data_IF_495937743602
#
_entry.id   IF_495937743602
#
_cell.length_a   1.000
_cell.length_b   1.000
_cell.length_c   1.000
_cell.angle_alpha   90.00
_cell.angle_beta   90.00
_cell.angle_gamma   90.00
#
_symmetry.space_group_name_H-M   'P 1'
#
loop_
_entity.id
_entity.type
_entity.pdbx_description
1 polymer ?
#
# COMPACT_ATOMS: atom_id res chain seq x y z
N UNK A 1 -10.33 -8.87 9.04
CA UNK A 1 -11.28 -7.31 8.88
C UNK A 1 -10.42 -6.29 8.11
N UNK A 2 -10.86 -6.22 7.13
CA UNK A 2 -9.95 -5.46 6.34
C UNK A 2 -10.13 -3.68 6.83
N UNK A 3 -9.11 -3.41 7.64
CA UNK A 3 -9.31 -2.03 7.97
C UNK A 3 -10.14 -0.93 7.65
N UNK A 4 -10.77 -0.02 8.02
CA UNK A 4 -11.63 0.72 6.87
C UNK A 4 -10.45 1.89 7.16
N UNK A 5 -10.59 2.02 5.74
CA UNK A 5 -9.04 3.42 5.55
C UNK A 5 -9.91 4.51 5.13
N UNK A 6 -9.31 5.34 5.78
CA UNK A 6 -9.91 7.08 6.01
C UNK A 6 -9.02 8.02 4.63
N UNK A 7 -9.37 8.25 3.69
CA UNK A 7 -9.02 9.48 2.90
C UNK A 7 -7.64 10.57 4.02
N UNK A 8 -6.72 10.78 3.67
CA UNK A 8 -5.92 11.26 4.28
C UNK A 8 -4.77 10.23 5.06
N UNK A 9 -5.13 9.18 5.58
CA UNK A 9 -4.49 8.05 6.23
C UNK A 9 -3.12 7.83 5.53
N UNK A 10 -1.96 7.57 6.19
CA UNK A 10 -0.67 6.99 5.92
C UNK A 10 -0.56 5.75 5.92
N UNK A 11 -0.21 4.56 5.10
CA UNK A 11 -0.84 3.45 5.02
C UNK A 11 0.97 2.89 4.52
N UNK A 12 1.55 1.88 4.64
CA UNK A 12 2.68 0.96 4.53
C UNK A 12 2.13 -0.32 3.54
N UNK A 13 2.61 -0.60 2.46
CA UNK A 13 2.72 -1.44 1.48
C UNK A 13 3.87 -2.48 0.84
N UNK A 14 3.68 -3.63 0.56
CA UNK A 14 5.07 -3.85 -0.12
C UNK A 14 5.24 -3.79 -1.66
N UNK A 15 5.46 -2.99 -1.81
CA UNK A 15 5.67 -2.23 -3.47
C UNK A 15 7.08 -3.25 -4.08
N UNK A 16 6.77 -4.21 -5.16
CA UNK A 16 7.53 -4.72 -5.98
C UNK A 16 8.22 -3.95 -7.14
N UNK A 17 9.85 -3.59 -7.01
CA UNK A 17 9.89 -2.78 -8.03
C UNK A 17 9.96 -3.48 -9.06
N UNK A 18 9.03 -2.65 -10.47
CA UNK A 18 9.29 -3.68 -11.75
C UNK A 18 10.04 -3.52 -12.51
N UNK A 19 11.37 -2.23 -12.04
CA UNK A 19 13.03 -2.38 -12.99
C UNK A 19 13.27 -3.64 -12.21
N UNK A 20 13.34 -3.72 -10.87
CA UNK A 20 14.63 -4.74 -10.31
C UNK A 20 13.66 -5.92 -9.80
N UNK A 21 14.03 -7.12 -10.25
CA UNK A 21 13.49 -8.38 -10.11
C UNK A 21 13.72 -8.42 -8.41
N UNK A 22 12.64 -9.25 -7.91
CA UNK A 22 12.97 -9.86 -6.46
C UNK A 22 13.14 -8.83 -5.31
N UNK A 23 13.20 -7.75 -5.93
CA UNK A 23 13.41 -6.82 -4.81
C UNK A 23 11.79 -6.12 -4.50
N UNK A 24 11.27 -6.37 -3.37
CA UNK A 24 10.42 -6.06 -2.36
C UNK A 24 10.69 -4.84 -1.45
N UNK A 25 9.79 -3.95 -1.26
CA UNK A 25 10.13 -3.07 -0.47
C UNK A 25 9.15 -2.83 0.13
N UNK A 26 9.38 -2.30 1.60
CA UNK A 26 7.97 -1.36 2.41
C UNK A 26 8.20 0.28 1.62
N UNK A 27 6.81 0.63 1.49
CA UNK A 27 7.31 1.40 1.03
C UNK A 27 5.23 1.99 1.54
N UNK A 28 5.56 3.75 1.84
CA UNK A 28 4.58 4.48 2.11
C UNK A 28 3.70 5.30 1.27
N UNK A 29 2.39 5.12 1.35
CA UNK A 29 1.29 5.64 0.60
C UNK A 29 0.24 6.53 1.51
N UNK A 30 -0.26 7.31 1.04
CA UNK A 30 -1.40 7.47 1.01
C UNK A 30 -2.85 7.85 0.71
N UNK A 31 -3.75 7.55 1.39
CA UNK A 31 -5.06 6.71 0.94
C UNK A 31 -5.93 8.15 0.14
N UNK A 32 -6.27 7.84 -0.67
CA UNK A 32 -6.62 9.10 -1.54
C UNK A 32 -7.79 8.53 -2.37
N UNK A 33 -8.58 9.71 -2.79
CA UNK A 33 -9.79 9.38 -3.77
C UNK A 33 -9.35 8.99 -5.09
N UNK A 34 -9.96 7.78 -5.88
CA UNK A 34 -9.69 7.95 -7.39
C UNK A 34 -10.00 8.84 -8.11
N UNK A 35 -8.71 9.07 -9.07
CA UNK A 35 -8.97 10.20 -9.71
C UNK A 35 -10.07 10.80 -10.79
N UNK A 36 -10.44 9.13 -11.25
CA UNK A 36 -11.18 9.19 -12.50
C UNK A 36 -12.67 8.22 -11.63
N UNK A 37 -12.82 8.33 -10.46
CA UNK A 37 -13.70 7.56 -9.91
C UNK A 37 -13.97 8.06 -8.12
N UNK A 38 -14.52 9.06 -8.04
CA UNK A 38 -14.55 9.72 -6.67
C UNK A 38 -14.94 9.11 -5.46
N UNK A 39 -16.16 7.88 -6.16
CA UNK A 39 -16.91 7.11 -5.21
C UNK A 39 -15.78 5.88 -4.39
N UNK A 40 -14.46 5.74 -5.14
CA UNK A 40 -13.94 5.05 -4.74
C UNK A 40 -12.25 5.70 -4.43
N UNK A 41 -11.72 4.71 -3.67
CA UNK A 41 -10.30 4.65 -2.59
C UNK A 41 -9.10 4.17 -3.56
N UNK A 42 -8.01 5.17 -3.67
CA UNK A 42 -6.67 4.81 -4.30
C UNK A 42 -5.50 4.83 -3.51
N UNK A 43 -4.36 4.20 -3.66
CA UNK A 43 -3.14 4.27 -2.89
C UNK A 43 -2.42 5.84 -4.00
N UNK A 44 -2.13 6.68 -3.29
CA UNK A 44 -1.05 7.33 -3.90
C UNK A 44 0.08 6.81 -3.82
N UNK A 45 1.01 6.41 -4.62
CA UNK A 45 2.50 6.42 -4.77
C UNK A 45 3.28 7.04 -5.87
N UNK A 46 4.14 7.35 -5.45
CA UNK A 46 5.34 7.64 -6.61
C UNK A 46 4.58 8.46 -7.85
N UNK A 47 3.80 9.86 -7.29
CA UNK A 47 3.18 10.49 -7.96
C UNK A 47 1.64 9.25 -9.48
N UNK A 48 1.42 8.07 -8.91
CA UNK A 48 0.82 7.32 -9.61
C UNK A 48 -0.51 6.70 -8.82
N UNK A 49 -1.51 6.43 -9.10
CA UNK A 49 -2.87 6.01 -8.20
C UNK A 49 -3.14 4.61 -8.47
N UNK A 50 -2.64 3.83 -7.40
CA UNK A 50 -3.19 2.02 -7.10
C UNK A 50 -4.41 2.12 -6.79
N UNK A 51 -5.66 1.75 -7.39
CA UNK A 51 -6.99 1.25 -7.03
C UNK A 51 -6.48 0.09 -5.70
N UNK A 52 -7.65 0.46 -4.62
CA UNK A 52 -7.27 -0.09 -3.46
C UNK A 52 -8.24 -1.76 -3.70
N UNK A 53 -7.30 -2.91 -3.89
CA UNK A 53 -8.08 -4.04 -3.93
C UNK A 53 -7.80 -5.15 -2.67
N UNK A 54 -8.76 -6.08 -2.72
CA UNK A 54 -8.70 -7.06 -2.22
C UNK A 54 -7.70 -8.03 -1.67
N UNK A 55 -6.51 -7.98 -2.55
CA UNK A 55 -5.60 -8.67 -2.39
C UNK A 55 -3.93 -8.14 -2.34
N UNK A 56 -4.26 -6.81 -1.96
CA UNK A 56 -3.46 -5.75 -1.61
C UNK A 56 -2.87 -6.15 0.55
N UNK A 57 -1.85 -6.11 0.32
CA UNK A 57 -1.57 -6.68 2.07
C UNK A 57 -1.19 -4.72 2.22
N UNK A 58 -2.28 -4.00 3.05
CA UNK A 58 -1.93 -2.36 3.81
C UNK A 58 -1.49 -2.74 5.12
N UNK A 59 -0.88 -1.88 5.31
CA UNK A 59 -0.60 -2.01 6.93
C UNK A 59 -0.64 -0.44 7.28
N UNK A 60 -1.34 -0.21 8.70
CA UNK A 60 -1.05 0.94 9.39
C UNK A 60 0.09 1.62 10.15
N UNK A 61 1.09 0.78 10.20
CA UNK A 61 2.48 1.09 10.70
C UNK A 61 3.70 0.39 9.50
N UNK A 62 4.76 0.91 9.94
CA UNK A 62 5.49 0.56 9.35
C UNK A 62 6.50 -0.24 9.93
N UNK A 63 6.04 -0.26 11.07
CA UNK A 63 6.69 -1.31 12.34
C UNK A 63 5.64 -2.75 11.87
N UNK A 64 4.60 -2.88 11.93
CA UNK A 64 3.72 -3.81 11.43
C UNK A 64 4.07 -4.67 9.63
N UNK A 65 4.27 -3.36 9.09
CA UNK A 65 4.89 -4.04 7.78
C UNK A 65 6.50 -4.78 7.63
N UNK A 66 7.36 -4.02 8.88
CA UNK A 66 8.50 -4.70 8.88
C UNK A 66 8.44 -6.63 9.56
N UNK A 67 7.63 -6.10 10.56
CA UNK A 67 7.23 -7.50 10.93
C UNK A 67 7.06 -8.66 10.06
N UNK A 68 5.86 -8.12 9.38
CA UNK A 68 5.60 -8.84 8.09
C UNK A 68 6.56 -9.58 7.08
N UNK A 69 7.03 -8.47 6.77
CA UNK A 69 7.92 -8.48 5.52
C UNK A 69 9.39 -9.80 6.04
N UNK A 70 9.39 -9.66 7.43
CA UNK A 70 10.36 -10.45 7.75
C UNK A 70 9.88 -12.03 8.19
N UNK A 71 8.74 -11.98 8.30
CA UNK A 71 7.97 -13.48 8.53
C UNK A 71 7.96 -13.59 6.91
N UNK A 72 7.73 -13.14 5.70
CA UNK A 72 7.56 -13.83 4.68
C UNK A 72 8.47 -13.86 3.80
N UNK A 73 9.80 -12.92 4.11
CA UNK A 73 10.91 -13.24 3.25
C UNK A 73 12.18 -13.79 3.91
N UNK A 74 12.20 -14.69 5.08
CA UNK A 74 12.96 -15.28 6.10
C UNK A 74 13.16 -16.73 5.67
#
# INVERSE_FOLDING_TARGET
MQQPFDVGDIVYIFYRNPHIQDVTNIQEAAVVYHPEKPEELALFLFETYYPITNDMVIFASEMAAEQAYHQYFH
#
